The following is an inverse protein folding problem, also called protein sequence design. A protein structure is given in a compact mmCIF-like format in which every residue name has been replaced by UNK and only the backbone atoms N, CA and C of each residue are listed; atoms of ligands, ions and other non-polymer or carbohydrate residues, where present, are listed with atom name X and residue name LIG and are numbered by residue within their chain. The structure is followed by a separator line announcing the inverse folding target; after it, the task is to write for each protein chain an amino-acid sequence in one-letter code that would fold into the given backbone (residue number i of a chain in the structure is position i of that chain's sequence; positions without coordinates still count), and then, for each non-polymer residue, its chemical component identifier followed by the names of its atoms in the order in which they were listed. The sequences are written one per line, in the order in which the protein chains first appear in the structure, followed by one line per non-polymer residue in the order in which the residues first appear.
data_IF_024323745585
#
_entry.id   IF_024323745585
#
_cell.length_a   1.000
_cell.length_b   1.000
_cell.length_c   1.000
_cell.angle_alpha   90.00
_cell.angle_beta   90.00
_cell.angle_gamma   90.00
#
_symmetry.space_group_name_H-M   'P 1'
#
loop_
_entity.id
_entity.type
_entity.pdbx_description
1 polymer ?
#
# COMPACT_ATOMS: atom_id res chain seq x y z
N UNK A 1 8.27 -9.59 24.25
CA UNK A 1 6.82 -9.23 24.99
C UNK A 1 6.08 -8.29 24.81
N UNK A 2 5.33 -8.61 23.11
CA UNK A 2 4.48 -7.27 23.28
C UNK A 2 3.86 -8.13 21.17
N UNK A 3 3.01 -9.02 21.66
CA UNK A 3 2.27 -9.58 20.72
C UNK A 3 1.01 -9.23 21.09
N UNK A 4 0.31 -8.44 20.87
CA UNK A 4 -1.33 -7.90 21.18
C UNK A 4 -1.76 -7.64 19.98
N UNK A 5 -2.59 -8.20 19.32
CA UNK A 5 -3.75 -7.40 18.80
C UNK A 5 -3.90 -7.96 16.93
N UNK A 6 -2.60 -8.42 16.15
CA UNK A 6 -2.84 -8.67 14.86
C UNK A 6 -3.39 -10.77 15.14
N UNK A 7 -2.92 -11.17 16.10
CA UNK A 7 -3.20 -12.52 16.46
C UNK A 7 -4.40 -13.03 16.55
N UNK A 8 -5.68 -12.16 17.16
CA UNK A 8 -6.38 -12.48 17.87
C UNK A 8 -7.67 -13.18 16.87
N UNK A 9 -7.93 -12.53 15.55
CA UNK A 9 -8.84 -12.82 14.77
C UNK A 9 -8.14 -14.28 13.97
N UNK A 10 -6.90 -14.01 13.25
CA UNK A 10 -6.43 -15.13 12.53
C UNK A 10 -6.55 -17.03 13.41
N UNK A 11 -6.40 -15.98 14.83
CA UNK A 11 -6.07 -17.12 15.92
C UNK A 11 -7.91 -18.16 16.11
N UNK A 12 -8.69 -16.80 15.93
CA UNK A 12 -10.63 -16.90 15.92
C UNK A 12 -10.45 -18.26 14.46
N UNK A 13 -10.24 -17.12 13.60
CA UNK A 13 -10.67 -17.76 12.06
C UNK A 13 -10.11 -19.41 12.37
N UNK A 14 -8.69 -19.85 12.47
CA UNK A 14 -8.44 -20.92 12.82
C UNK A 14 -8.96 -22.06 13.44
N UNK A 15 -10.01 -22.03 14.50
CA UNK A 15 -10.81 -22.80 15.54
C UNK A 15 -12.05 -22.21 15.10
N UNK A 16 -12.71 -21.77 13.78
CA UNK A 16 -13.73 -22.17 13.75
C UNK A 16 -14.07 -22.84 12.27
N UNK A 17 -15.02 -23.49 12.64
CA UNK A 17 -15.23 -25.24 11.72
C UNK A 17 -16.20 -24.30 10.30
N UNK A 18 -16.77 -23.35 10.55
CA UNK A 18 -18.14 -22.83 10.02
C UNK A 18 -17.10 -22.31 8.75
N UNK A 19 -18.13 -22.31 7.66
CA UNK A 19 -17.77 -21.66 5.83
C UNK A 19 -18.30 -20.07 5.96
N UNK A 20 -18.74 -19.24 7.09
CA UNK A 20 -18.87 -18.00 7.17
C UNK A 20 -18.91 -18.16 9.08
N UNK A 21 -18.62 -16.96 9.39
CA UNK A 21 -18.66 -16.34 10.88
C UNK A 21 -18.54 -15.23 10.77
N UNK A 22 -18.74 -14.69 12.17
CA UNK A 22 -18.85 -13.24 12.58
C UNK A 22 -17.94 -12.85 13.24
N UNK A 23 -16.68 -12.07 13.46
CA UNK A 23 -16.07 -11.25 14.65
C UNK A 23 -16.24 -9.84 14.71
N UNK A 24 -17.01 -9.90 16.07
CA UNK A 24 -17.32 -8.52 16.19
C UNK A 24 -15.97 -7.69 16.66
N UNK A 25 -15.23 -6.41 16.10
CA UNK A 25 -14.27 -5.73 16.55
C UNK A 25 -15.05 -4.18 17.08
N UNK A 26 -14.53 -3.47 17.87
CA UNK A 26 -15.30 -2.17 18.53
C UNK A 26 -15.92 -1.47 17.25
N UNK A 27 -16.74 -1.26 17.20
CA UNK A 27 -17.68 -0.59 15.92
C UNK A 27 -17.99 -0.71 14.61
N UNK A 28 -18.06 -2.31 14.77
CA UNK A 28 -17.65 -2.77 13.56
C UNK A 28 -17.97 -4.38 13.52
N UNK A 29 -18.92 -5.01 12.44
CA UNK A 29 -19.51 -6.81 12.71
C UNK A 29 -18.29 -7.00 11.44
N UNK A 30 -17.61 -7.85 11.11
CA UNK A 30 -16.64 -8.27 10.58
C UNK A 30 -17.40 -9.67 9.76
N UNK A 31 -17.96 -9.89 8.96
CA UNK A 31 -18.14 -11.37 8.45
C UNK A 31 -17.37 -12.29 7.72
N UNK A 32 -16.70 -12.86 8.08
CA UNK A 32 -15.64 -14.10 7.83
C UNK A 32 -15.97 -14.76 6.85
N UNK A 33 -15.41 -14.97 5.45
CA UNK A 33 -15.88 -16.26 4.81
C UNK A 33 -14.30 -16.75 4.36
N UNK A 34 -14.90 -17.70 5.00
CA UNK A 34 -13.18 -19.07 4.36
C UNK A 34 -13.94 -20.33 3.31
N UNK A 35 -15.03 -20.44 2.91
CA UNK A 35 -15.36 -20.99 2.11
C UNK A 35 -15.07 -21.07 0.41
N UNK A 36 -14.18 -21.17 -0.38
CA UNK A 36 -14.10 -21.37 -1.89
C UNK A 36 -15.51 -20.50 -2.55
N UNK A 37 -16.60 -21.27 -2.21
CA UNK A 37 -17.68 -21.32 -2.91
C UNK A 37 -18.24 -19.70 -2.97
N UNK A 38 -18.96 -19.85 -1.14
CA UNK A 38 -19.15 -18.53 -0.71
C UNK A 38 -18.52 -17.10 -0.82
N UNK A 39 -17.03 -17.81 -1.31
CA UNK A 39 -15.78 -16.25 -1.57
C UNK A 39 -16.23 -16.00 -3.09
N UNK A 40 -16.60 -16.68 -4.01
CA UNK A 40 -16.97 -16.53 -5.26
C UNK A 40 -18.29 -16.31 -5.34
N UNK A 41 -19.40 -16.04 -4.61
CA UNK A 41 -20.25 -15.92 -4.57
C UNK A 41 -20.61 -14.21 -4.21
N UNK A 42 -19.95 -13.56 -2.97
CA UNK A 42 -19.66 -12.44 -2.16
C UNK A 42 -18.80 -12.08 -3.93
N UNK A 43 -17.88 -12.43 -4.10
CA UNK A 43 -16.58 -11.73 -5.01
C UNK A 43 -18.01 -11.34 -6.47
N UNK A 44 -18.82 -12.16 -7.01
CA UNK A 44 -19.56 -11.58 -7.81
C UNK A 44 -20.43 -10.45 -7.49
N UNK A 45 -21.19 -10.36 -6.26
CA UNK A 45 -22.21 -9.61 -5.97
C UNK A 45 -21.93 -8.05 -5.76
N UNK A 46 -21.01 -7.53 -6.25
CA UNK A 46 -20.16 -6.11 -6.39
C UNK A 46 -21.19 -5.42 -6.31
N UNK A 47 -22.59 -5.03 -6.50
CA UNK A 47 -23.71 -4.02 -6.54
C UNK A 47 -24.37 -3.88 -5.19
N UNK A 48 -24.12 -4.69 -4.08
CA UNK A 48 -24.81 -5.19 -3.05
C UNK A 48 -23.77 -4.78 -1.46
N UNK A 49 -22.13 -4.84 -2.20
CA UNK A 49 -21.21 -4.64 -1.08
C UNK A 49 -20.60 -3.99 -1.73
N UNK A 50 -20.59 -2.92 -0.98
CA UNK A 50 -19.32 -1.74 -1.01
C UNK A 50 -18.21 -1.62 0.23
N UNK A 51 -16.98 -1.63 -0.67
CA UNK A 51 -15.94 -1.28 0.03
C UNK A 51 -15.32 -0.04 0.43
N UNK A 52 -15.97 0.60 0.25
CA UNK A 52 -16.10 2.20 0.30
C UNK A 52 -15.98 2.68 1.80
N UNK A 53 -16.91 2.51 2.91
CA UNK A 53 -16.91 2.45 3.99
C UNK A 53 -15.57 2.21 4.68
N UNK A 54 -14.93 0.52 4.23
CA UNK A 54 -13.86 0.98 5.42
C UNK A 54 -12.65 1.35 4.65
N UNK A 55 -13.03 1.62 3.15
CA UNK A 55 -11.41 2.22 2.47
C UNK A 55 -11.52 3.83 3.09
N UNK A 56 -12.10 4.58 2.93
CA UNK A 56 -12.25 5.72 2.81
C UNK A 56 -12.06 6.70 4.42
N UNK A 57 -12.12 5.70 5.52
CA UNK A 57 -11.29 6.09 6.52
C UNK A 57 -9.92 5.66 6.79
N UNK A 58 -9.68 4.34 6.25
CA UNK A 58 -8.83 4.23 6.47
C UNK A 58 -7.41 4.95 5.84
N UNK A 59 -7.58 5.21 4.28
CA UNK A 59 -7.26 6.70 3.38
C UNK A 59 -7.13 7.77 3.98
N UNK A 60 -7.98 8.18 4.92
CA UNK A 60 -8.13 9.38 5.38
C UNK A 60 -6.60 9.30 6.59
N UNK A 61 -7.09 7.86 7.50
CA UNK A 61 -6.21 8.29 8.75
C UNK A 61 -4.36 7.83 8.20
N UNK A 62 -3.98 6.87 6.89
CA UNK A 62 -3.00 6.52 7.10
C UNK A 62 -2.56 7.88 5.52
N UNK A 63 -2.91 8.55 5.01
CA UNK A 63 -2.44 9.67 3.85
C UNK A 63 -2.49 11.13 4.82
N UNK A 64 -3.38 11.28 5.79
CA UNK A 64 -3.71 12.25 7.07
C UNK A 64 -4.38 13.40 6.25
N UNK A 65 -4.98 13.24 5.19
CA UNK A 65 -5.90 14.28 4.14
C UNK A 65 -6.92 14.34 4.73
N UNK A 66 -7.46 15.79 5.17
CA UNK A 66 -8.39 16.64 5.24
C UNK A 66 -9.68 15.98 5.07
N UNK A 67 -10.68 16.90 5.71
CA UNK A 67 -11.91 16.30 5.05
C UNK A 67 -12.50 16.84 4.10
N UNK A 68 -12.07 18.23 3.42
CA UNK A 68 -12.37 18.82 1.81
C UNK A 68 -11.71 17.71 1.15
N UNK A 69 -10.25 17.34 1.24
CA UNK A 69 -9.73 16.70 0.31
C UNK A 69 -10.16 15.05 0.25
N UNK A 70 -10.78 14.50 1.26
CA UNK A 70 -11.18 12.91 1.38
C UNK A 70 -12.54 13.25 0.48
N UNK A 71 -13.30 14.34 0.80
CA UNK A 71 -14.62 14.46 0.08
C UNK A 71 -14.66 14.88 -1.58
N UNK A 72 -13.55 15.18 -1.78
CA UNK A 72 -12.98 15.62 -3.00
C UNK A 72 -12.86 14.36 -3.97
N UNK A 73 -11.88 13.47 -3.09
CA UNK A 73 -11.61 12.57 -4.09
C UNK A 73 -12.58 11.14 -4.16
N UNK A 74 -13.26 11.31 -3.10
CA UNK A 74 -14.24 10.14 -2.93
C UNK A 74 -15.70 10.28 -3.10
N UNK A 75 -15.83 11.66 -3.63
CA UNK A 75 -17.04 11.78 -3.39
C UNK A 75 -18.57 11.17 -4.25
N UNK A 76 -17.70 10.91 -5.18
CA UNK A 76 -18.18 9.80 -6.28
C UNK A 76 -17.68 8.34 -6.85
N UNK A 77 -16.88 8.26 -5.62
CA UNK A 77 -16.46 6.58 -5.35
C UNK A 77 -17.24 5.38 -5.82
N UNK A 78 -18.18 5.56 -5.32
CA UNK A 78 -19.23 4.51 -6.47
C UNK A 78 -19.29 4.30 -7.75
N UNK A 79 -19.09 5.57 -8.35
CA UNK A 79 -19.08 5.29 -10.03
C UNK A 79 -17.52 5.27 -10.75
N UNK A 80 -17.57 5.23 -11.79
CA UNK A 80 -16.70 5.35 -12.50
C UNK A 80 -16.08 6.88 -12.87
N UNK A 81 -16.91 7.85 -13.00
CA UNK A 81 -16.74 9.31 -13.46
C UNK A 81 -15.89 10.39 -12.31
N UNK A 82 -16.14 9.89 -10.66
CA UNK A 82 -15.13 10.56 -10.06
C UNK A 82 -13.99 10.28 -10.18
N UNK A 83 -12.95 11.23 -9.07
CA UNK A 83 -11.35 11.21 -8.97
C UNK A 83 -11.16 9.57 -8.95
N UNK A 84 -11.52 8.71 -8.34
CA UNK A 84 -11.58 7.58 -7.59
C UNK A 84 -11.66 6.72 -9.10
N UNK A 85 -12.59 6.68 -9.43
CA UNK A 85 -12.94 6.14 -11.36
C UNK A 85 -11.88 6.11 -11.82
N UNK A 86 -11.65 7.50 -12.04
CA UNK A 86 -10.29 7.94 -12.80
C UNK A 86 -8.92 7.28 -12.37
N UNK A 87 -8.44 7.31 -11.29
CA UNK A 87 -7.65 6.23 -10.92
C UNK A 87 -7.77 4.85 -11.38
N UNK A 88 -8.73 4.70 -10.87
CA UNK A 88 -8.79 3.12 -11.31
C UNK A 88 -8.90 2.99 -13.28
N UNK A 89 -9.58 4.09 -14.20
CA UNK A 89 -9.35 3.56 -15.78
C UNK A 89 -7.94 3.77 -15.82
N UNK A 90 -6.63 4.67 -15.63
CA UNK A 90 -5.80 4.94 -15.49
C UNK A 90 -4.67 3.76 -15.69
N UNK A 91 -4.99 3.10 -13.97
CA UNK A 91 -4.57 2.17 -13.48
C UNK A 91 -4.76 1.22 -14.46
N UNK A 92 -5.81 0.76 -14.96
CA UNK A 92 -5.99 -0.25 -16.17
C UNK A 92 -5.23 -0.16 -16.93
N UNK A 93 -5.16 1.40 -17.99
CA UNK A 93 -5.37 1.80 -19.79
C UNK A 93 -3.67 1.53 -19.04
N UNK A 94 -2.56 1.36 -18.06
CA UNK A 94 -1.75 1.41 -17.95
C UNK A 94 -1.07 -0.36 -17.55
N UNK A 95 -1.73 -0.82 -16.73
CA UNK A 95 -0.93 -2.01 -15.80
C UNK A 95 -1.78 -3.10 -16.47
N UNK A 96 -2.87 -3.21 -17.57
CA UNK A 96 -3.63 -4.34 -18.03
C UNK A 96 -2.56 -5.21 -18.47
N UNK A 97 -2.69 -6.36 -18.62
CA UNK A 97 -1.52 -7.37 -19.48
C UNK A 97 -1.81 -7.00 -21.19
N UNK A 98 -0.62 -7.13 -21.46
CA UNK A 98 -0.85 -6.62 -23.27
C UNK A 98 -0.96 -4.91 -23.60
N UNK A 99 -0.86 -4.32 -22.70
CA UNK A 99 -0.64 -2.67 -22.59
C UNK A 99 0.92 -2.63 -23.14
N UNK A 100 1.18 -1.18 -23.93
CA UNK A 100 2.26 -0.83 -23.90
C UNK A 100 2.89 -0.56 -23.11
N UNK A 101 2.35 0.67 -22.21
CA UNK A 101 2.88 0.81 -20.47
C UNK A 101 2.97 -0.36 -20.01
N UNK A 102 2.75 -1.41 -19.65
CA UNK A 102 2.98 -2.26 -18.80
C UNK A 102 3.88 -3.21 -19.40
N UNK A 103 4.42 -3.21 -20.79
CA UNK A 103 5.36 -3.96 -21.46
C UNK A 103 6.56 -3.38 -20.98
N UNK A 104 6.61 -1.55 -21.74
CA UNK A 104 7.51 -0.56 -21.59
C UNK A 104 7.96 -0.53 -19.72
N UNK A 105 7.04 -0.26 -18.48
CA UNK A 105 7.53 -0.46 -17.55
C UNK A 105 8.12 -1.80 -16.98
N UNK A 106 7.85 -3.35 -17.52
CA UNK A 106 8.01 -4.45 -17.02
C UNK A 106 9.45 -4.32 -17.64
N UNK A 107 10.08 -3.78 -18.93
CA UNK A 107 11.33 -3.77 -19.42
C UNK A 107 12.27 -3.03 -18.89
N UNK A 108 11.92 -1.51 -18.08
CA UNK A 108 12.76 -0.85 -17.59
C UNK A 108 13.07 -1.32 -16.06
N UNK A 109 12.31 -2.30 -15.30
CA UNK A 109 12.72 -2.58 -14.29
C UNK A 109 13.32 -3.95 -14.31
N UNK A 110 13.03 -4.70 -15.24
CA UNK A 110 13.80 -5.87 -16.31
C UNK A 110 15.32 -5.57 -16.55
N UNK A 111 15.24 -4.06 -16.83
CA UNK A 111 16.90 -4.06 -17.29
C UNK A 111 17.63 -3.40 -16.13
N UNK A 112 17.44 -2.40 -15.06
CA UNK A 112 17.69 -1.98 -14.21
C UNK A 112 18.51 -3.35 -13.41
N UNK A 113 17.28 -4.65 -12.98
CA UNK A 113 17.16 -5.28 -11.84
C UNK A 113 18.20 -6.67 -12.58
N UNK A 114 18.70 -6.94 -14.14
CA UNK A 114 19.63 -7.79 -14.84
C UNK A 114 21.13 -6.52 -14.76
N UNK A 115 21.09 -5.31 -14.68
CA UNK A 115 22.13 -4.61 -14.55
C UNK A 115 23.05 -4.64 -13.06
N UNK A 116 22.03 -5.16 -12.10
CA UNK A 116 22.35 -4.82 -10.20
C UNK A 116 23.02 -6.44 -10.19
N UNK A 117 22.27 -7.17 -10.82
CA UNK A 117 22.65 -8.63 -10.40
C UNK A 117 23.86 -9.08 -11.61
N UNK A 118 23.67 -8.42 -12.49
CA UNK A 118 25.30 -8.46 -13.70
C UNK A 118 26.59 -7.88 -12.30
N UNK A 119 26.40 -6.83 -11.57
CA UNK A 119 27.82 -6.13 -11.12
C UNK A 119 27.92 -6.90 -9.78
N UNK A 120 27.16 -8.03 -9.36
CA UNK A 120 27.00 -8.39 -8.39
C UNK A 120 29.11 -9.04 -8.70
N UNK A 121 30.00 -9.16 -7.43
CA UNK A 121 30.94 -9.48 -7.55
C UNK A 121 31.34 -11.09 -7.50
N UNK A 122 31.84 -12.05 -7.86
CA UNK A 122 31.96 -13.70 -8.11
C UNK A 122 31.30 -14.12 -6.43
N UNK A 123 31.57 -13.36 -5.25
CA UNK A 123 31.50 -13.97 -4.01
C UNK A 123 31.17 -12.81 -3.44
N UNK A 124 29.83 -12.82 -3.06
CA UNK A 124 29.45 -11.61 -1.66
C UNK A 124 28.46 -12.38 -1.33
N UNK A 125 28.45 -11.81 0.07
CA UNK A 125 27.19 -12.72 1.16
C UNK A 125 26.77 -11.13 1.53
N UNK A 126 25.59 -11.37 1.66
CA UNK A 126 24.17 -10.42 1.61
C UNK A 126 23.40 -10.84 2.36
N UNK A 127 22.48 -9.88 3.12
CA UNK A 127 21.06 -10.25 3.59
C UNK A 127 20.37 -10.37 2.48
N UNK A 128 19.87 -11.87 1.88
CA UNK A 128 19.08 -11.76 0.49
C UNK A 128 17.61 -10.58 0.86
N UNK A 129 17.14 -10.62 2.09
CA UNK A 129 15.89 -10.04 1.78
C UNK A 129 15.75 -8.39 1.82
N UNK A 130 16.98 -8.09 2.54
CA UNK A 130 17.12 -6.74 2.72
C UNK A 130 17.78 -5.95 1.17
N UNK A 131 18.36 -7.22 0.46
CA UNK A 131 19.27 -6.89 -0.64
C UNK A 131 18.15 -6.99 -1.43
N UNK A 132 17.12 -7.78 -2.14
CA UNK A 132 16.03 -7.82 -3.25
C UNK A 132 15.06 -6.62 -2.62
N UNK A 133 14.93 -6.34 -1.41
CA UNK A 133 13.74 -5.35 -0.67
C UNK A 133 14.46 -3.89 -1.59
N UNK A 134 15.54 -3.73 -1.43
CA UNK A 134 16.20 -2.54 -1.44
C UNK A 134 16.58 -2.41 -2.94
N UNK A 135 16.46 -2.94 -3.95
CA UNK A 135 16.56 -4.01 -5.49
C UNK A 135 15.30 -3.34 -6.00
N UNK A 136 14.60 -3.91 -5.88
CA UNK A 136 13.10 -3.65 -6.27
C UNK A 136 12.63 -2.51 -5.95
N UNK A 137 12.77 -1.93 -4.81
CA UNK A 137 12.10 -0.26 -4.61
C UNK A 137 12.88 0.95 -5.62
N UNK A 138 14.60 0.29 -5.91
CA UNK A 138 14.93 1.50 -6.80
C UNK A 138 14.48 1.51 -8.06
N UNK A 139 14.82 0.44 -8.27
CA UNK A 139 14.11 -0.28 -9.77
C UNK A 139 12.57 0.17 -9.94
N UNK A 140 11.67 -0.21 -9.05
CA UNK A 140 10.09 0.23 -9.35
C UNK A 140 10.42 1.42 -9.49
N UNK A 141 10.76 2.31 -8.13
CA UNK A 141 10.77 3.60 -8.32
C UNK A 141 10.98 4.52 -9.46
N UNK A 142 12.41 3.88 -9.84
CA UNK A 142 12.80 4.99 -11.29
C UNK A 142 12.02 4.17 -12.37
N UNK A 143 11.49 3.30 -12.38
CA UNK A 143 10.58 2.99 -13.56
C UNK A 143 8.95 3.91 -13.59
N UNK A 144 8.49 4.26 -12.58
CA UNK A 144 7.35 4.68 -11.82
C UNK A 144 7.80 6.46 -12.17
N UNK A 145 8.87 7.05 -11.81
CA UNK A 145 9.01 8.32 -11.65
C UNK A 145 10.70 8.75 -12.39
N UNK A 146 10.82 7.91 -13.26
CA UNK A 146 12.33 8.52 -14.06
C UNK A 146 13.08 8.64 -13.07
N UNK A 147 14.58 8.85 -13.87
CA UNK A 147 15.79 9.17 -13.20
C UNK A 147 15.82 9.96 -12.11
N UNK A 148 14.98 10.83 -12.45
CA UNK A 148 14.84 11.75 -10.84
C UNK A 148 14.40 11.78 -9.70
N UNK A 149 13.78 10.11 -9.70
CA UNK A 149 13.11 9.31 -8.52
C UNK A 149 13.17 10.13 -7.43
N UNK A 150 12.81 10.71 -6.60
CA UNK A 150 13.14 10.78 -4.88
C UNK A 150 13.65 10.00 -4.34
N UNK A 151 13.85 8.89 -4.39
CA UNK A 151 14.60 7.42 -3.63
C UNK A 151 15.89 7.58 -4.46
N UNK A 152 16.49 7.92 -5.46
CA UNK A 152 17.43 8.20 -6.16
C UNK A 152 17.75 9.05 -5.76
N UNK A 153 18.02 10.24 -5.54
CA UNK A 153 18.24 11.58 -5.09
C UNK A 153 18.27 11.73 -3.64
N UNK A 154 17.95 11.47 -3.11
CA UNK A 154 17.86 10.65 -1.32
C UNK A 154 17.75 9.17 -0.92
N UNK A 155 18.52 8.21 -0.87
CA UNK A 155 18.87 7.20 -0.35
C UNK A 155 18.19 7.23 1.09
N UNK A 156 18.37 7.62 1.33
CA UNK A 156 17.23 7.88 3.37
C UNK A 156 16.12 7.99 2.78
N UNK A 157 15.25 7.94 2.22
CA UNK A 157 13.72 7.88 1.65
C UNK A 157 13.52 6.23 2.17
N UNK A 158 14.15 5.61 1.46
CA UNK A 158 14.38 4.09 1.51
C UNK A 158 13.71 3.71 3.18
N UNK A 159 14.63 3.91 3.86
CA UNK A 159 14.88 3.24 5.17
C UNK A 159 13.54 4.17 5.82
N UNK A 160 13.28 5.32 5.48
CA UNK A 160 12.26 6.55 5.54
C UNK A 160 10.78 5.73 5.51
N UNK A 161 10.82 4.92 3.96
CA UNK A 161 9.42 4.14 3.52
C UNK A 161 9.22 2.61 4.20
N UNK A 162 9.79 2.17 4.56
CA UNK A 162 10.29 1.31 5.17
C UNK A 162 9.84 0.88 6.82
N UNK A 163 10.24 2.22 7.30
CA UNK A 163 9.79 2.69 8.91
C UNK A 163 8.62 3.21 8.47
N UNK A 164 7.54 3.57 7.62
CA UNK A 164 6.07 3.63 7.40
C UNK A 164 5.48 2.37 7.58
N UNK A 165 5.72 2.23 6.19
CA UNK A 165 5.48 0.50 6.22
C UNK A 165 5.58 0.08 7.85
N UNK A 166 6.58 -0.43 8.18
CA UNK A 166 6.51 -1.06 9.57
C UNK A 166 5.46 -0.78 10.45
N UNK A 167 5.20 0.42 10.46
CA UNK A 167 4.01 1.41 11.41
C UNK A 167 2.72 1.67 10.95
N UNK A 168 2.42 1.78 9.56
CA UNK A 168 1.02 2.08 8.98
C UNK A 168 0.24 1.58 9.65
N UNK A 169 0.01 0.06 9.70
CA UNK A 169 -0.85 -0.33 10.65
C UNK A 169 -1.63 0.42 11.61
N UNK A 170 -0.93 0.91 12.27
CA UNK A 170 -1.21 2.05 13.71
C UNK A 170 -2.40 3.10 13.22
N UNK A 171 -1.95 3.54 12.05
CA UNK A 171 -2.68 4.78 11.40
C UNK A 171 -4.44 3.81 10.81
N UNK A 172 -3.76 3.07 9.98
CA UNK A 172 -4.83 2.37 9.25
C UNK A 172 -6.35 1.49 10.15
N UNK A 173 -5.68 1.60 11.41
CA UNK A 173 -6.55 0.65 12.26
C UNK A 173 -7.42 1.80 13.42
N UNK A 174 -6.74 3.12 13.22
CA UNK A 174 -6.89 4.48 13.70
C UNK A 174 -6.78 3.86 15.19
N UNK A 175 -5.55 3.42 15.68
CA UNK A 175 -5.32 2.94 16.77
C UNK A 175 -4.63 4.65 17.79
N UNK A 176 -5.34 4.88 19.02
CA UNK A 176 -5.03 5.91 19.85
C UNK A 176 -3.87 6.01 19.77
N UNK A 177 -3.19 7.63 19.65
CA UNK A 177 -2.05 7.78 19.59
C UNK A 177 -0.92 7.08 21.35
N UNK A 178 -2.28 7.08 21.85
CA UNK A 178 -2.24 7.19 23.44
C UNK A 178 -1.93 5.60 23.60
N UNK A 179 -2.22 4.50 23.52
CA UNK A 179 -2.29 2.65 22.85
C UNK A 179 -0.67 2.28 22.48
N UNK A 180 -0.36 3.08 21.21
CA UNK A 180 0.96 3.18 20.85
C UNK A 180 1.59 4.08 19.81
N UNK A 181 2.03 5.31 21.25
CA UNK A 181 2.95 6.42 20.96
C UNK A 181 4.11 6.50 19.70
N UNK A 182 5.10 5.52 20.23
CA UNK A 182 6.10 4.81 19.08
C UNK A 182 5.78 4.61 17.84
N UNK A 183 5.04 3.75 17.74
CA UNK A 183 4.26 3.59 16.54
C UNK A 183 3.74 4.68 15.75
N UNK A 184 2.70 5.37 16.74
CA UNK A 184 2.42 6.51 15.55
C UNK A 184 3.48 7.86 15.31
N UNK A 185 4.04 7.75 16.01
CA UNK A 185 5.16 9.26 15.78
C UNK A 185 6.13 8.53 15.16
N UNK A 186 6.52 7.52 15.03
CA UNK A 186 7.56 6.78 13.76
C UNK A 186 6.58 6.96 12.21
N UNK A 187 5.22 6.53 12.21
CA UNK A 187 4.05 6.48 10.89
C UNK A 187 4.24 7.79 10.48
N UNK A 188 3.70 8.74 11.82
CA UNK A 188 3.55 10.26 11.23
C UNK A 188 4.71 10.68 10.64
N UNK A 189 5.94 11.32 11.25
CA UNK A 189 7.52 11.54 10.92
C UNK A 189 7.61 10.95 9.56
N UNK A 190 7.46 9.52 9.66
CA UNK A 190 8.35 8.68 8.41
C UNK A 190 7.27 9.49 7.17
N UNK A 191 6.03 9.77 6.85
CA UNK A 191 5.30 10.05 6.32
C UNK A 191 5.27 11.33 5.91
N UNK A 192 5.20 12.56 7.08
CA UNK A 192 5.47 13.68 6.51
C UNK A 192 6.91 13.77 5.65
N UNK A 193 8.15 13.39 6.58
CA UNK A 193 8.88 13.23 4.94
C UNK A 193 9.24 12.63 3.56
N UNK A 194 8.45 11.66 3.71
CA UNK A 194 7.67 10.79 2.38
C UNK A 194 7.40 12.22 1.38
N UNK A 195 6.33 12.82 1.73
CA UNK A 195 5.50 13.75 1.69
C UNK A 195 6.08 14.68 0.88
N UNK A 196 6.86 15.28 1.80
CA UNK A 196 8.06 16.53 1.61
C UNK A 196 8.62 16.02 0.30
N UNK A 197 9.43 15.37 0.25
CA UNK A 197 10.13 14.74 -0.73
C UNK A 197 9.51 14.78 -2.24
N UNK A 198 8.18 13.88 -2.34
CA UNK A 198 7.58 13.83 -3.53
C UNK A 198 6.73 15.46 -3.48
N UNK A 199 6.35 16.03 -2.74
CA UNK A 199 5.91 17.42 -3.07
C UNK A 199 7.33 18.46 -3.47
N UNK A 200 8.31 18.46 -2.92
CA UNK A 200 9.25 18.79 -3.64
C UNK A 200 9.46 18.29 -5.55
N UNK A 201 9.85 16.86 -5.94
CA UNK A 201 9.69 16.12 -6.92
C UNK A 201 8.74 16.80 -7.58
N UNK A 202 7.54 17.30 -7.57
CA UNK A 202 6.63 17.43 -8.17
C UNK A 202 6.53 19.05 -8.07
N UNK A 203 7.01 19.75 -7.44
CA UNK A 203 7.05 21.08 -7.91
C UNK A 203 8.41 21.68 -8.59
N UNK A 204 9.55 20.96 -8.33
CA UNK A 204 10.59 20.71 -9.56
C UNK A 204 10.50 20.77 -10.41
N UNK A 205 9.06 20.44 -11.61
CA UNK A 205 8.81 19.84 -12.68
C UNK A 205 9.48 18.11 -12.84
N UNK A 206 9.06 17.65 -12.26
CA UNK A 206 9.56 15.55 -12.23
C UNK A 206 9.21 15.68 -13.40
N UNK A 207 10.21 15.06 -14.21
CA UNK A 207 10.29 14.22 -15.31
C UNK A 207 9.21 13.37 -16.29
#
# INVERSE_FOLDING_TARGET
MASSNTGCGILISAQQPHPIFTIELPGQKNYIVTSPELVQAVQRNVTSLSFSPAMVPAFRRMMDIDEQGISLIFKDAHTTTGFYGEIHRIQKASLLPGTESLDQLCNLVRTKLMHDVNSLPTKNDVGLYVWIQDLYMRSNNSACFGDKDPFSLDPSLSATFWQWEANIKTLLLGIPWILNPKSYTAAKSSREKLVAAFTTYLESDGP
#
